data_IF_549655523187
#
_entry.id   IF_549655523187
#
_cell.length_a   1.000
_cell.length_b   1.000
_cell.length_c   1.000
_cell.angle_alpha   90.00
_cell.angle_beta   90.00
_cell.angle_gamma   90.00
#
_symmetry.space_group_name_H-M   'P 1'
#
loop_
_entity.id
_entity.type
_entity.pdbx_description
1 polymer ?
#
# COMPACT_ATOMS: atom_id res chain seq x y z
N UNK A 1 -14.92 4.27 26.87
CA UNK A 1 -14.97 3.16 26.12
C UNK A 1 -15.31 3.09 24.40
N UNK A 2 -14.48 3.75 24.11
CA UNK A 2 -14.68 4.08 22.27
C UNK A 2 -14.25 2.87 21.99
N UNK A 3 -14.42 2.18 20.63
CA UNK A 3 -14.56 1.51 19.65
C UNK A 3 -13.47 0.42 19.32
N UNK A 4 -14.21 -0.56 19.05
CA UNK A 4 -12.86 -1.73 18.99
C UNK A 4 -13.08 -2.27 17.49
N UNK A 5 -13.69 -1.27 16.48
CA UNK A 5 -14.06 -1.45 15.11
C UNK A 5 -12.96 -0.84 14.06
N UNK A 6 -11.91 -0.76 14.54
CA UNK A 6 -10.86 -0.68 13.56
C UNK A 6 -10.15 -1.97 12.64
N UNK A 7 -10.23 -3.03 12.88
CA UNK A 7 -9.69 -3.98 12.41
C UNK A 7 -10.67 -4.79 11.44
N UNK A 8 -12.05 -4.65 11.44
CA UNK A 8 -12.63 -5.33 10.25
C UNK A 8 -12.77 -4.69 8.73
N UNK A 9 -12.62 -3.16 8.58
CA UNK A 9 -12.51 -2.33 7.80
C UNK A 9 -10.93 -2.49 6.82
N UNK A 10 -9.82 -2.42 7.48
CA UNK A 10 -8.69 -2.59 6.63
C UNK A 10 -8.38 -3.74 6.14
N UNK A 11 -8.56 -5.38 6.78
CA UNK A 11 -8.61 -6.11 6.04
C UNK A 11 -9.59 -6.95 5.03
N UNK A 12 -11.11 -6.36 5.33
CA UNK A 12 -11.82 -5.99 4.25
C UNK A 12 -11.29 -5.54 3.08
N UNK A 13 -10.91 -4.19 3.53
CA UNK A 13 -10.82 -3.18 1.81
C UNK A 13 -9.49 -4.17 1.32
N UNK A 14 -8.51 -4.15 1.89
CA UNK A 14 -7.01 -4.77 1.44
C UNK A 14 -7.54 -5.74 0.75
N UNK A 15 -8.34 -7.01 1.17
CA UNK A 15 -8.73 -8.30 0.10
C UNK A 15 -9.98 -7.81 -0.92
N UNK A 16 -10.78 -6.85 -0.40
CA UNK A 16 -11.53 -6.57 -1.80
C UNK A 16 -10.72 -5.79 -2.69
N UNK A 17 -9.72 -4.94 -2.59
CA UNK A 17 -8.76 -4.75 -3.40
C UNK A 17 -7.59 -5.83 -4.07
N UNK A 18 -7.44 -6.33 -3.86
CA UNK A 18 -6.91 -7.67 -4.05
C UNK A 18 -7.92 -8.61 -5.12
N UNK A 19 -8.62 -8.84 -4.74
CA UNK A 19 -9.96 -9.63 -5.64
C UNK A 19 -9.98 -8.52 -6.73
N UNK A 20 -9.98 -7.37 -6.92
CA UNK A 20 -10.33 -6.44 -8.01
C UNK A 20 -8.88 -6.74 -8.59
N UNK A 21 -7.83 -6.88 -8.37
CA UNK A 21 -6.61 -6.52 -9.20
C UNK A 21 -6.21 -7.95 -9.75
N UNK A 22 -7.03 -9.09 -9.14
CA UNK A 22 -6.57 -10.54 -9.58
C UNK A 22 -7.12 -10.62 -10.68
N UNK A 23 -8.85 -9.91 -10.84
CA UNK A 23 -10.02 -10.03 -11.69
C UNK A 23 -8.75 -9.03 -12.86
N UNK A 24 -9.06 -7.84 -12.90
CA UNK A 24 -7.80 -7.25 -14.32
C UNK A 24 -7.06 -7.94 -14.36
N UNK A 25 -6.05 -8.25 -13.34
CA UNK A 25 -4.92 -9.43 -14.21
C UNK A 25 -5.48 -10.13 -15.32
N UNK A 26 -6.64 -11.25 -14.43
CA UNK A 26 -6.98 -12.15 -15.20
C UNK A 26 -7.88 -11.76 -16.82
N UNK A 27 -8.57 -10.38 -16.82
CA UNK A 27 -8.73 -10.16 -18.00
C UNK A 27 -7.28 -9.24 -18.66
N UNK A 28 -6.02 -8.72 -18.45
CA UNK A 28 -5.01 -8.08 -18.90
C UNK A 28 -4.35 -9.61 -19.61
N UNK A 29 -3.94 -10.92 -19.00
CA UNK A 29 -3.37 -12.08 -19.48
C UNK A 29 -4.07 -12.40 -19.85
N UNK A 30 -5.08 -12.27 -21.57
CA UNK A 30 -6.47 -12.76 -21.91
C UNK A 30 -6.03 -14.36 -22.71
N UNK A 31 -4.90 -14.91 -22.14
CA UNK A 31 -4.30 -16.44 -23.03
C UNK A 31 -4.74 -17.35 -21.73
N UNK A 32 -5.62 -17.59 -20.47
CA UNK A 32 -6.01 -17.94 -19.44
C UNK A 32 -7.12 -18.27 -19.23
N UNK A 33 -8.18 -18.21 -19.95
CA UNK A 33 -9.54 -19.12 -20.23
C UNK A 33 -8.81 -20.35 -20.82
N UNK A 34 -7.70 -21.16 -20.24
CA UNK A 34 -7.67 -22.65 -20.37
C UNK A 34 -8.39 -23.17 -19.80
N UNK A 35 -9.49 -23.97 -19.79
CA UNK A 35 -10.77 -24.59 -18.70
C UNK A 35 -11.35 -23.75 -17.94
N UNK A 36 -12.64 -23.27 -18.12
CA UNK A 36 -13.67 -23.22 -17.34
C UNK A 36 -14.01 -24.53 -17.04
N UNK A 37 -13.28 -25.14 -15.84
CA UNK A 37 -13.25 -26.05 -15.09
C UNK A 37 -14.86 -26.25 -14.79
N UNK A 38 -15.86 -26.65 -15.71
CA UNK A 38 -16.97 -26.87 -14.54
C UNK A 38 -16.86 -27.62 -13.48
N UNK A 39 -17.29 -27.17 -12.77
CA UNK A 39 -17.20 -28.01 -11.40
C UNK A 39 -17.95 -29.45 -11.13
N UNK A 40 -17.02 -30.65 -10.80
CA UNK A 40 -18.30 -31.46 -10.58
C UNK A 40 -19.12 -31.34 -9.86
N UNK A 41 -20.44 -31.58 -10.08
CA UNK A 41 -21.50 -31.04 -8.92
C UNK A 41 -21.28 -31.95 -7.43
N UNK A 42 -21.13 -30.67 -6.72
CA UNK A 42 -21.28 -30.69 -5.14
C UNK A 42 -20.13 -29.89 -5.01
N UNK A 43 -19.20 -29.26 -5.22
CA UNK A 43 -17.96 -28.98 -4.22
C UNK A 43 -18.71 -27.46 -3.70
N UNK A 44 -18.86 -26.80 -2.52
CA UNK A 44 -19.05 -25.75 -1.84
C UNK A 44 -18.31 -24.69 -2.61
N UNK A 45 -18.90 -23.36 -2.72
CA UNK A 45 -18.57 -22.29 -3.21
C UNK A 45 -16.98 -21.77 -3.02
N UNK A 46 -17.11 -22.11 -2.08
CA UNK A 46 -15.69 -21.67 -1.06
C UNK A 46 -14.57 -22.59 -2.03
N UNK A 47 -14.47 -23.25 -2.66
CA UNK A 47 -13.43 -24.61 -2.91
C UNK A 47 -13.43 -23.81 -4.99
N UNK A 48 -14.31 -22.76 -4.90
CA UNK A 48 -14.16 -22.01 -6.33
C UNK A 48 -13.24 -20.98 -6.58
N UNK A 49 -13.08 -20.57 -5.61
CA UNK A 49 -12.12 -19.43 -5.51
C UNK A 49 -10.91 -19.01 -4.62
N UNK A 50 -10.23 -19.61 -4.97
CA UNK A 50 -8.86 -19.63 -4.21
C UNK A 50 -8.50 -18.34 -3.34
N UNK A 51 -7.75 -19.16 -1.67
CA UNK A 51 -7.73 -17.86 -0.74
C UNK A 51 -6.82 -17.18 -1.60
N UNK A 52 -6.87 -15.58 -0.90
CA UNK A 52 -5.63 -14.59 -1.55
C UNK A 52 -4.41 -15.16 -0.36
N UNK A 53 -3.17 -15.01 -1.68
CA UNK A 53 -2.01 -15.45 -1.39
C UNK A 53 -1.66 -13.66 0.17
N UNK A 54 -0.62 -14.04 0.55
CA UNK A 54 0.25 -13.17 1.15
C UNK A 54 0.81 -12.03 0.43
N UNK A 55 1.34 -12.19 -0.71
CA UNK A 55 1.84 -11.33 -1.90
C UNK A 55 0.54 -10.74 -2.49
N UNK A 56 -0.60 -10.89 -2.67
CA UNK A 56 -2.02 -10.18 -3.06
C UNK A 56 -1.77 -9.12 -2.28
N UNK A 57 -2.15 -9.68 -0.77
CA UNK A 57 -2.80 -9.01 0.42
C UNK A 57 -1.42 -7.54 0.20
N UNK A 58 -0.33 -8.03 0.68
CA UNK A 58 0.88 -6.53 1.13
C UNK A 58 0.83 -5.61 -0.58
N UNK A 59 0.88 -6.11 -1.51
CA UNK A 59 0.12 -5.76 -2.79
C UNK A 59 -0.67 -4.65 -2.69
N UNK A 60 -1.98 -5.25 -2.02
CA UNK A 60 -3.10 -4.38 -2.27
C UNK A 60 -2.78 -3.63 -1.14
N UNK A 61 -2.16 -3.68 -0.19
CA UNK A 61 -1.97 -2.59 0.84
C UNK A 61 -0.71 -1.91 0.78
N UNK A 62 0.34 -1.88 0.03
CA UNK A 62 1.02 -1.14 -1.07
C UNK A 62 0.34 -0.50 -1.69
N UNK A 63 -0.55 -0.98 -2.58
CA UNK A 63 -1.26 0.00 -3.75
C UNK A 63 -2.61 1.18 -2.96
N UNK A 64 -3.02 0.40 -1.71
CA UNK A 64 -3.54 1.72 -1.24
C UNK A 64 -3.35 2.96 -0.23
N UNK A 65 -1.65 2.66 -0.03
CA UNK A 65 -0.88 3.48 0.89
C UNK A 65 -0.47 4.74 0.09
N UNK A 66 -0.27 3.81 -1.58
CA UNK A 66 0.60 4.85 -2.86
C UNK A 66 -0.70 5.58 -3.66
N UNK A 67 -1.81 4.90 -3.07
CA UNK A 67 -3.56 5.80 -3.44
C UNK A 67 -3.30 6.86 -2.49
N UNK A 68 -3.55 6.85 -1.70
CA UNK A 68 -3.78 7.70 -0.31
C UNK A 68 -2.74 8.46 -0.29
N UNK A 69 -1.51 8.57 -0.55
CA UNK A 69 -0.05 9.12 -0.59
C UNK A 69 -0.47 10.24 -2.00
N UNK A 70 -1.16 9.71 -2.72
CA UNK A 70 -1.17 10.20 -3.90
C UNK A 70 -2.11 11.18 -4.51
N UNK A 71 -3.47 11.10 -3.08
CA UNK A 71 -4.41 12.09 -2.84
C UNK A 71 -3.94 13.20 -1.95
N UNK A 72 -3.45 12.92 -1.00
CA UNK A 72 -3.54 13.89 0.07
C UNK A 72 -1.93 14.45 -0.14
N UNK A 73 -1.14 14.17 -0.36
CA UNK A 73 0.60 14.37 -0.61
C UNK A 73 0.77 14.51 -1.74
N UNK A 74 -0.39 15.01 -3.02
CA UNK A 74 0.26 14.94 -4.26
C UNK A 74 0.97 15.74 -4.76
N UNK A 75 0.93 16.69 -4.61
CA UNK A 75 2.19 17.67 -4.73
C UNK A 75 3.60 17.72 -4.04
N UNK A 76 3.65 17.06 -3.20
CA UNK A 76 4.83 16.44 -2.26
C UNK A 76 5.60 15.19 -3.08
N UNK A 77 4.48 14.66 -3.11
CA UNK A 77 4.73 13.06 -4.01
C UNK A 77 5.25 13.66 -5.80
N UNK A 78 4.98 13.98 -6.13
CA UNK A 78 5.35 14.77 -7.33
C UNK A 78 6.74 15.46 -7.37
N UNK A 79 6.84 16.16 -6.20
CA UNK A 79 8.15 16.65 -5.87
C UNK A 79 9.28 15.72 -5.63
N UNK A 80 9.36 14.54 -4.64
CA UNK A 80 9.72 13.89 -4.40
C UNK A 80 10.33 12.20 -5.60
N UNK A 81 9.32 12.47 -6.62
CA UNK A 81 9.57 11.40 -7.53
C UNK A 81 10.25 12.27 -8.63
N UNK A 82 10.01 13.65 -8.80
CA UNK A 82 11.33 14.76 -9.59
C UNK A 82 12.89 14.85 -8.98
N UNK A 83 12.89 14.62 -8.09
CA UNK A 83 13.76 14.39 -6.92
C UNK A 83 15.01 13.55 -7.39
N UNK A 84 14.35 12.15 -7.19
CA UNK A 84 14.92 11.20 -7.80
C UNK A 84 15.65 10.87 -9.64
N UNK A 85 15.37 11.65 -10.03
CA UNK A 85 15.25 12.51 -11.29
C UNK A 85 16.41 13.04 -11.42
N UNK A 86 17.40 12.98 -10.59
CA UNK A 86 18.97 14.50 -10.38
C UNK A 86 18.41 15.82 -10.34
N UNK A 87 17.34 16.38 -10.22
CA UNK A 87 16.90 17.76 -10.11
C UNK A 87 16.89 17.90 -8.41
N UNK A 88 17.78 18.92 -7.89
CA UNK A 88 17.39 19.27 -6.53
C UNK A 88 16.54 19.91 -6.00
N UNK A 89 15.61 19.49 -6.55
CA UNK A 89 14.06 19.98 -5.79
C UNK A 89 13.04 19.60 -4.77
N UNK A 90 13.93 20.74 -3.56
CA UNK A 90 13.13 20.31 -2.28
C UNK A 90 11.65 20.77 -2.24
N UNK A 91 11.17 20.29 -1.18
CA UNK A 91 9.65 20.28 -0.93
C UNK A 91 9.17 21.85 -0.96
N UNK A 92 8.55 22.39 -0.99
CA UNK A 92 7.88 24.00 -1.05
C UNK A 92 8.18 23.98 0.17
N UNK A 93 8.38 25.00 0.62
CA UNK A 93 8.34 25.60 1.98
C UNK A 93 7.14 25.29 3.19
N UNK A 94 5.76 25.20 1.95
CA UNK A 94 4.94 25.87 2.73
C UNK A 94 4.37 24.22 2.62
N UNK A 95 4.71 22.82 2.50
CA UNK A 95 4.40 21.53 2.81
C UNK A 95 4.99 21.51 4.32
N UNK A 96 3.49 20.84 4.82
CA UNK A 96 2.92 20.65 5.88
C UNK A 96 3.83 19.27 6.32
N UNK A 97 4.63 19.03 5.49
CA UNK A 97 5.39 17.19 5.65
C UNK A 97 6.95 17.77 5.99
N UNK A 98 7.45 18.67 5.49
CA UNK A 98 8.77 18.67 4.99
C UNK A 98 9.61 18.53 6.43
N UNK A 99 9.58 19.25 7.34
CA UNK A 99 9.71 18.99 8.38
C UNK A 99 10.09 17.70 9.14
N UNK A 100 9.55 16.53 8.71
CA UNK A 100 9.68 15.06 8.50
C UNK A 100 10.83 14.83 7.88
N UNK A 101 11.34 15.12 6.98
CA UNK A 101 12.19 15.14 6.11
C UNK A 101 11.54 14.11 4.90
N UNK A 102 10.69 13.66 4.18
CA UNK A 102 10.19 12.58 3.50
C UNK A 102 11.09 12.30 2.62
N UNK A 103 10.73 11.51 2.13
CA UNK A 103 11.78 10.82 0.77
C UNK A 103 10.79 9.16 -0.07
N UNK A 104 11.25 8.96 -0.80
CA UNK A 104 10.35 7.76 -2.00
C UNK A 104 11.37 6.77 -1.51
N UNK A 105 10.59 5.47 -1.10
CA UNK A 105 11.50 4.39 -1.23
C UNK A 105 10.13 3.23 -1.91
N UNK A 106 10.56 2.42 -2.88
CA UNK A 106 9.76 1.77 -3.53
C UNK A 106 8.22 2.56 -3.93
N UNK A 107 8.20 4.06 -4.24
CA UNK A 107 7.26 4.35 -4.25
C UNK A 107 6.32 5.18 -3.17
N UNK A 108 6.74 4.79 -2.39
CA UNK A 108 5.86 5.44 -0.99
C UNK A 108 6.28 6.18 -0.39
N UNK A 109 6.03 7.32 -0.08
CA UNK A 109 6.89 8.34 1.12
C UNK A 109 6.65 8.17 2.48
N UNK A 110 8.24 7.82 2.96
CA UNK A 110 8.70 7.63 4.25
C UNK A 110 9.26 8.77 4.83
N UNK A 111 9.35 8.51 6.30
CA UNK A 111 9.96 9.73 7.13
C UNK A 111 11.39 9.62 7.70
N UNK A 112 12.12 10.52 7.45
CA UNK A 112 13.53 10.56 7.50
C UNK A 112 13.88 10.81 9.01
N UNK A 113 15.11 11.43 9.17
CA UNK A 113 15.38 11.95 10.34
C UNK A 113 15.86 11.20 11.09
N UNK A 114 15.47 11.90 12.80
CA UNK A 114 16.96 11.83 13.99
C UNK A 114 16.83 9.74 14.39
N UNK A 115 15.88 8.98 14.04
CA UNK A 115 15.98 7.90 14.34
C UNK A 115 16.54 7.02 13.35
N UNK A 116 17.28 7.58 11.52
CA UNK A 116 17.82 7.00 10.82
C UNK A 116 19.45 6.36 11.44
N UNK A 117 19.95 6.83 12.07
CA UNK A 117 20.88 6.14 12.76
C UNK A 117 21.07 4.92 13.70
N UNK A 118 19.83 4.44 14.47
CA UNK A 118 19.80 3.65 15.12
C UNK A 118 20.26 2.53 14.67
N UNK A 119 20.99 1.77 15.20
CA UNK A 119 21.87 0.24 14.42
C UNK A 119 20.64 -0.68 14.86
N UNK A 120 19.91 -0.65 16.16
CA UNK A 120 19.32 -1.68 16.58
C UNK A 120 17.77 -2.01 15.98
N UNK A 121 17.48 -0.58 14.61
CA UNK A 121 16.21 -0.66 14.42
C UNK A 121 15.75 -1.49 12.84
N UNK A 122 14.96 -1.86 12.59
CA UNK A 122 15.23 -2.30 11.22
C UNK A 122 14.52 -0.97 10.39
N UNK A 123 14.68 -1.03 8.93
CA UNK A 123 14.52 -0.26 8.13
C UNK A 123 13.00 0.24 7.80
N UNK A 124 12.08 -0.22 8.34
CA UNK A 124 10.67 -0.07 8.90
C UNK A 124 10.71 1.09 9.35
N UNK A 125 11.25 0.18 11.14
CA UNK A 125 10.75 0.95 11.91
C UNK A 125 11.64 2.53 12.17
N UNK A 126 13.04 2.42 11.25
CA UNK A 126 13.56 3.74 11.30
C UNK A 126 12.94 4.90 10.21
N UNK A 127 11.99 4.51 9.32
CA UNK A 127 11.30 5.00 7.79
C UNK A 127 10.09 4.56 7.77
N UNK A 128 9.46 5.38 9.06
CA UNK A 128 7.94 4.78 9.22
C UNK A 128 7.27 5.14 7.86
N UNK A 129 6.03 4.59 7.17
CA UNK A 129 5.37 5.32 6.28
C UNK A 129 4.84 6.37 6.76
N UNK A 130 4.51 7.31 5.48
CA UNK A 130 3.75 8.48 5.93
C UNK A 130 2.13 8.53 5.58
N UNK A 131 1.16 8.45 6.55
CA UNK A 131 -0.02 8.68 6.15
C UNK A 131 -1.40 9.61 6.77
N UNK A 132 -1.91 9.88 6.25
CA UNK A 132 -2.63 11.48 6.42
C UNK A 132 -3.10 10.93 8.31
N UNK A 133 -3.35 11.93 9.29
CA UNK A 133 -3.37 11.49 10.77
C UNK A 133 -4.85 10.80 10.84
N UNK A 134 -6.02 10.80 10.10
CA UNK A 134 -6.59 9.93 10.14
C UNK A 134 -6.99 8.44 9.95
N UNK A 135 -6.30 8.22 9.40
CA UNK A 135 -5.95 7.01 8.73
C UNK A 135 -5.08 6.09 9.50
N UNK A 136 -5.59 5.19 10.22
CA UNK A 136 -4.63 3.79 10.89
C UNK A 136 -4.66 2.86 10.34
N UNK A 137 -4.23 2.61 8.85
CA UNK A 137 -4.15 1.43 8.66
C UNK A 137 -2.40 0.78 9.56
N UNK A 138 -2.51 -0.33 9.97
CA UNK A 138 -2.00 -0.97 10.88
C UNK A 138 -0.68 -1.60 9.84
N UNK A 139 0.35 -0.52 9.87
CA UNK A 139 1.55 -0.95 8.79
C UNK A 139 2.73 -1.39 9.61
N UNK A 140 2.58 -2.71 10.79
CA UNK A 140 2.84 -3.83 11.53
C UNK A 140 3.24 -5.04 10.91
N UNK A 141 4.09 -5.21 9.99
CA UNK A 141 4.62 -6.70 9.61
C UNK A 141 6.51 -6.51 9.37
#
# INVERSE_FOLDING_TARGET
MLIENRFSNHHQLVNTIAYCQRFVHKLRCRNLFSSVVVPPTGKKIENLVPKLTAEEKENSEKFIIKSLQQFFFNTEKQALEKQVENETLFLPKTSHIRSLSPFLHEGIIRVGGRISEATQLTFEQKHPILLPHFISLNTNT
#
